data_IF_758056788035
#
_entry.id   IF_758056788035
#
_cell.length_a   1.000
_cell.length_b   1.000
_cell.length_c   1.000
_cell.angle_alpha   90.00
_cell.angle_beta   90.00
_cell.angle_gamma   90.00
#
_symmetry.space_group_name_H-M   'P 1'
#
loop_
_entity.id
_entity.type
_entity.pdbx_description
1 polymer ?
#
# COMPACT_ATOMS: atom_id res chain seq x y z
N UNK A 1 37.43 -15.84 -83.56
CA UNK A 1 37.17 -15.21 -82.45
C UNK A 1 38.53 -14.59 -81.99
N UNK A 2 37.98 -12.75 -82.22
CA UNK A 2 38.92 -11.87 -82.62
C UNK A 2 39.26 -11.74 -81.21
N UNK A 3 40.65 -11.18 -80.60
CA UNK A 3 41.13 -10.54 -79.39
C UNK A 3 42.07 -9.76 -79.60
N UNK A 4 42.29 -8.67 -80.28
CA UNK A 4 43.36 -7.70 -80.18
C UNK A 4 43.71 -6.74 -78.67
N UNK A 5 44.95 -7.21 -77.93
CA UNK A 5 45.34 -6.64 -77.17
C UNK A 5 46.17 -5.37 -77.32
N UNK A 6 45.61 -4.30 -77.01
CA UNK A 6 46.79 -2.80 -77.04
C UNK A 6 47.66 -2.64 -75.99
N UNK A 7 48.78 -2.26 -76.82
CA UNK A 7 50.17 -1.54 -76.20
C UNK A 7 49.68 -0.39 -75.33
N UNK A 8 50.02 -0.03 -74.39
CA UNK A 8 50.08 1.33 -73.56
C UNK A 8 51.30 1.91 -73.25
N UNK A 9 51.77 2.22 -73.82
CA UNK A 9 53.04 3.21 -73.65
C UNK A 9 52.77 4.58 -72.28
N UNK A 10 53.36 4.22 -71.04
CA UNK A 10 52.68 5.53 -69.93
C UNK A 10 54.35 6.38 -70.22
N UNK A 11 54.20 7.74 -70.38
CA UNK A 11 55.26 8.77 -70.72
C UNK A 11 55.39 9.48 -68.79
N UNK A 12 55.85 9.42 -68.24
CA UNK A 12 56.65 9.59 -66.95
C UNK A 12 57.07 10.87 -66.72
N UNK A 13 56.66 12.39 -66.49
CA UNK A 13 57.36 13.32 -65.48
C UNK A 13 58.24 13.27 -64.64
N UNK A 14 59.24 13.32 -64.41
CA UNK A 14 60.15 13.96 -63.58
C UNK A 14 60.01 15.29 -62.77
N UNK A 15 59.44 15.75 -61.97
CA UNK A 15 59.43 16.90 -61.27
C UNK A 15 60.40 17.25 -60.86
N UNK A 16 61.16 18.68 -60.46
CA UNK A 16 61.52 19.30 -59.81
C UNK A 16 62.29 19.50 -58.25
N UNK A 17 63.23 19.17 -57.86
CA UNK A 17 63.51 19.07 -56.59
C UNK A 17 62.92 20.44 -55.47
N UNK A 18 62.19 20.29 -54.58
CA UNK A 18 62.00 21.50 -53.96
C UNK A 18 63.51 21.85 -52.75
N UNK A 19 63.43 23.84 -52.75
CA UNK A 19 64.28 24.46 -52.57
C UNK A 19 64.36 24.17 -50.30
N UNK A 20 65.28 24.36 -49.85
CA UNK A 20 65.41 23.95 -48.13
C UNK A 20 64.40 24.91 -47.40
N UNK A 21 64.02 23.95 -46.53
CA UNK A 21 63.04 25.02 -45.18
C UNK A 21 63.93 26.10 -44.57
N UNK A 22 63.60 27.30 -44.62
CA UNK A 22 63.41 28.43 -43.38
C UNK A 22 62.96 28.06 -42.38
N UNK A 23 64.07 28.54 -41.40
CA UNK A 23 63.17 28.06 -39.83
C UNK A 23 63.05 29.65 -39.17
N UNK A 24 61.79 29.69 -38.39
CA UNK A 24 61.31 30.70 -37.64
C UNK A 24 61.00 30.04 -36.19
N UNK A 25 62.26 31.45 -35.64
CA UNK A 25 62.09 30.96 -34.36
C UNK A 25 60.82 31.65 -33.43
N UNK A 26 59.88 30.79 -32.83
CA UNK A 26 58.53 31.43 -31.78
C UNK A 26 59.18 31.78 -30.36
N UNK A 27 59.30 32.85 -29.69
CA UNK A 27 59.48 32.41 -28.49
C UNK A 27 58.23 32.76 -27.62
N UNK A 28 58.14 31.41 -26.73
CA UNK A 28 56.20 31.68 -25.88
C UNK A 28 57.14 31.85 -24.66
N UNK A 29 56.00 33.53 -24.40
CA UNK A 29 56.48 33.39 -22.84
C UNK A 29 55.30 33.13 -22.03
N UNK A 30 55.64 32.31 -20.87
CA UNK A 30 54.20 31.65 -20.07
C UNK A 30 53.69 32.65 -19.13
N UNK A 31 52.45 32.48 -19.43
CA UNK A 31 51.38 33.53 -18.63
C UNK A 31 51.50 32.75 -17.00
N UNK A 32 51.85 33.42 -15.81
CA UNK A 32 51.43 32.93 -14.42
C UNK A 32 50.26 32.45 -14.19
N UNK A 33 50.14 30.99 -13.96
CA UNK A 33 48.84 30.88 -13.75
C UNK A 33 48.00 31.09 -12.23
N UNK A 34 46.93 31.89 -12.83
CA UNK A 34 46.56 32.25 -10.92
C UNK A 34 46.29 31.50 -9.72
N UNK A 35 46.70 31.98 -8.73
CA UNK A 35 46.70 31.19 -7.32
C UNK A 35 45.28 31.04 -6.97
N UNK A 36 45.17 29.78 -6.93
CA UNK A 36 43.48 29.55 -5.73
C UNK A 36 42.94 30.32 -4.49
N UNK A 37 41.85 30.44 -4.91
CA UNK A 37 41.22 31.43 -3.69
C UNK A 37 41.05 29.97 -2.71
N UNK A 38 41.31 30.21 -1.19
CA UNK A 38 40.98 29.38 -0.28
C UNK A 38 39.18 29.31 -0.78
N UNK A 39 38.37 28.26 -0.46
CA UNK A 39 37.23 27.89 -0.76
C UNK A 39 36.69 27.64 0.85
N UNK A 40 35.59 28.94 1.00
CA UNK A 40 35.31 28.87 2.28
C UNK A 40 34.85 27.57 2.90
N UNK A 41 34.83 27.28 4.05
CA UNK A 41 34.72 26.07 4.62
C UNK A 41 33.15 26.31 5.29
N UNK A 42 32.20 24.97 4.34
CA UNK A 42 30.42 25.60 4.98
C UNK A 42 30.75 25.26 6.52
N UNK A 43 30.06 26.22 6.90
CA UNK A 43 29.54 26.10 8.32
C UNK A 43 28.72 25.06 8.72
N UNK A 44 28.69 24.57 9.72
CA UNK A 44 28.26 22.83 10.32
C UNK A 44 26.74 23.28 10.03
N UNK A 45 26.06 22.38 9.77
CA UNK A 45 24.36 22.63 9.04
C UNK A 45 23.85 22.03 10.68
N UNK A 46 22.74 22.83 10.83
CA UNK A 46 22.08 22.52 12.50
C UNK A 46 21.50 21.49 12.76
N UNK A 47 22.15 20.91 13.75
CA UNK A 47 21.64 19.94 14.53
C UNK A 47 20.05 19.25 13.88
N UNK A 48 19.17 18.45 13.83
CA UNK A 48 17.68 18.40 13.53
C UNK A 48 17.49 18.71 14.94
N UNK A 49 15.59 19.44 15.03
CA UNK A 49 15.13 19.32 15.91
C UNK A 49 14.47 17.95 16.47
N UNK A 50 14.94 18.13 17.50
CA UNK A 50 13.79 17.23 18.77
C UNK A 50 12.32 16.62 17.51
N UNK A 51 12.16 15.52 17.58
CA UNK A 51 10.72 14.69 17.36
C UNK A 51 9.75 15.29 18.63
N UNK A 52 8.57 15.62 18.08
CA UNK A 52 7.47 16.17 19.18
C UNK A 52 7.26 14.40 20.12
N UNK A 53 6.75 14.99 21.27
CA UNK A 53 6.36 14.05 22.75
C UNK A 53 5.14 13.29 21.72
N UNK A 54 4.76 12.12 21.89
CA UNK A 54 3.64 11.47 21.59
C UNK A 54 2.49 12.03 22.67
N UNK A 55 1.70 12.19 21.10
CA UNK A 55 0.24 12.74 21.94
C UNK A 55 -0.96 11.38 22.02
N UNK A 56 -1.32 11.61 23.11
CA UNK A 56 -2.06 10.49 23.52
C UNK A 56 -3.60 10.22 22.53
N UNK A 57 -3.75 8.87 22.03
CA UNK A 57 -5.03 9.06 21.15
C UNK A 57 -6.11 9.58 22.13
N UNK A 58 -6.85 10.07 21.48
CA UNK A 58 -8.02 10.25 21.87
C UNK A 58 -9.07 9.06 22.22
N UNK A 59 -9.66 9.18 23.41
CA UNK A 59 -10.75 7.89 24.34
C UNK A 59 -11.81 7.43 22.95
N UNK A 60 -11.72 6.14 22.76
CA UNK A 60 -12.69 5.57 22.06
C UNK A 60 -14.24 5.85 22.15
N UNK A 61 -15.03 6.47 20.94
CA UNK A 61 -16.29 6.95 21.51
C UNK A 61 -16.94 5.50 21.79
N UNK A 62 -18.15 5.94 22.65
CA UNK A 62 -18.93 4.96 23.45
C UNK A 62 -19.71 4.38 22.18
N UNK A 63 -20.31 3.53 21.88
CA UNK A 63 -20.49 2.91 20.95
C UNK A 63 -21.52 2.60 21.51
N UNK A 64 -22.96 2.78 21.37
CA UNK A 64 -24.83 2.94 22.15
C UNK A 64 -24.75 1.39 20.82
N UNK A 65 -24.55 0.16 22.21
CA UNK A 65 -25.39 -1.32 21.21
C UNK A 65 -26.50 -1.10 20.05
N UNK A 66 -26.56 -0.79 19.36
CA UNK A 66 -28.02 -0.78 18.57
C UNK A 66 -28.96 -1.64 18.74
N UNK A 67 -30.17 -1.68 18.26
CA UNK A 67 -30.74 -2.94 17.75
C UNK A 67 -30.67 -3.75 17.35
N UNK A 68 -30.86 -4.80 17.30
CA UNK A 68 -30.82 -5.96 16.34
C UNK A 68 -31.03 -5.25 14.90
N UNK A 69 -30.63 -5.42 13.89
CA UNK A 69 -31.31 -5.38 12.41
C UNK A 69 -31.25 -6.61 11.64
N UNK A 70 -32.35 -7.09 10.93
CA UNK A 70 -32.03 -8.35 10.25
C UNK A 70 -31.79 -8.02 8.83
N UNK A 71 -30.50 -8.31 8.29
CA UNK A 71 -29.77 -7.98 7.41
C UNK A 71 -29.76 -8.87 5.88
N UNK A 72 -30.99 -9.96 6.08
CA UNK A 72 -31.30 -10.41 5.84
C UNK A 72 -30.85 -12.46 5.74
N UNK A 73 -31.29 -13.41 5.68
CA UNK A 73 -30.67 -14.21 5.29
C UNK A 73 -29.32 -14.90 4.78
N UNK A 74 -28.26 -15.42 5.62
CA UNK A 74 -27.02 -15.81 5.10
C UNK A 74 -27.05 -17.36 5.54
N UNK A 75 -25.94 -17.12 4.77
CA UNK A 75 -25.11 -18.48 4.89
C UNK A 75 -24.43 -19.10 6.47
N UNK A 76 -24.82 -19.93 7.61
CA UNK A 76 -24.63 -19.77 9.17
C UNK A 76 -25.40 -19.40 9.78
N UNK A 77 -26.39 -18.35 9.21
CA UNK A 77 -27.64 -17.91 10.05
C UNK A 77 -28.87 -18.49 9.25
N UNK A 78 -29.32 -19.55 8.96
CA UNK A 78 -30.98 -19.94 8.28
C UNK A 78 -32.14 -20.11 8.95
N UNK A 79 -31.71 -20.11 10.14
CA UNK A 79 -32.67 -20.02 11.31
C UNK A 79 -33.68 -19.01 11.07
N UNK A 80 -35.34 -18.55 11.23
CA UNK A 80 -36.58 -17.53 11.41
C UNK A 80 -35.94 -16.60 12.67
N UNK A 81 -36.17 -15.69 12.29
CA UNK A 81 -36.24 -14.46 13.38
C UNK A 81 -37.53 -14.28 13.99
N UNK A 82 -38.03 -14.29 15.37
CA UNK A 82 -39.26 -13.59 15.46
C UNK A 82 -39.32 -12.38 16.09
N UNK A 83 -40.70 -11.44 15.00
CA UNK A 83 -40.37 -9.97 15.49
C UNK A 83 -41.44 -9.51 15.99
N UNK A 84 -40.96 -8.44 16.76
CA UNK A 84 -41.81 -7.82 17.98
C UNK A 84 -43.08 -7.44 17.02
N UNK A 85 -44.35 -6.76 17.34
CA UNK A 85 -45.17 -5.83 16.61
C UNK A 85 -44.68 -4.74 16.14
N UNK A 86 -43.26 -4.14 16.15
CA UNK A 86 -43.37 -3.65 15.59
C UNK A 86 -42.27 -3.75 14.53
N UNK A 87 -41.86 -4.76 14.05
CA UNK A 87 -41.40 -5.87 13.19
C UNK A 87 -39.58 -5.94 13.20
N UNK A 88 -39.50 -5.35 14.63
CA UNK A 88 -37.90 -5.56 15.18
C UNK A 88 -37.03 -7.04 15.40
N UNK A 89 -36.57 -7.56 15.15
CA UNK A 89 -36.21 -8.75 15.75
C UNK A 89 -36.27 -8.97 17.59
N UNK A 90 -36.54 -10.22 18.17
CA UNK A 90 -36.38 -9.92 19.52
C UNK A 90 -35.73 -11.48 19.83
N UNK A 91 -35.72 -12.15 18.90
CA UNK A 91 -35.41 -13.61 19.41
C UNK A 91 -34.88 -14.33 18.19
N UNK A 92 -34.06 -15.61 17.49
CA UNK A 92 -33.54 -16.42 16.75
C UNK A 92 -33.45 -17.55 16.93
N UNK A 93 -33.87 -18.78 16.32
CA UNK A 93 -34.12 -20.12 16.52
C UNK A 93 -33.24 -20.94 15.69
N UNK A 94 -32.09 -21.60 16.14
CA UNK A 94 -30.95 -22.13 15.89
C UNK A 94 -31.49 -23.53 15.03
N UNK A 95 -30.60 -23.41 13.45
CA UNK A 95 -31.44 -24.31 13.10
C UNK A 95 -29.82 -25.10 12.35
N UNK A 96 -30.07 -26.57 11.98
CA UNK A 96 -28.51 -26.99 11.61
C UNK A 96 -27.85 -26.37 10.08
N UNK A 97 -26.51 -26.29 10.73
CA UNK A 97 -25.61 -25.52 9.86
C UNK A 97 -25.37 -23.69 10.58
N UNK A 98 -26.13 -23.18 11.49
CA UNK A 98 -25.72 -22.01 11.96
C UNK A 98 -24.74 -22.25 13.05
N UNK A 99 -24.11 -20.96 12.66
CA UNK A 99 -22.99 -20.19 13.62
C UNK A 99 -23.23 -19.43 14.92
N UNK A 100 -22.74 -19.41 15.78
CA UNK A 100 -23.35 -17.72 16.60
C UNK A 100 -22.60 -16.67 16.17
N UNK A 101 -21.84 -16.32 15.67
CA UNK A 101 -20.81 -15.51 14.66
C UNK A 101 -21.75 -15.13 13.70
N UNK A 102 -21.86 -15.86 12.59
CA UNK A 102 -22.95 -15.73 11.62
C UNK A 102 -24.41 -15.38 11.63
N UNK A 103 -24.91 -15.57 12.70
CA UNK A 103 -26.20 -15.16 13.37
C UNK A 103 -25.68 -13.70 13.92
N UNK A 104 -24.60 -13.69 14.89
CA UNK A 104 -24.51 -12.04 15.15
C UNK A 104 -24.47 -11.16 14.17
N UNK A 105 -23.66 -11.46 12.91
CA UNK A 105 -23.64 -10.90 11.38
C UNK A 105 -24.67 -10.70 11.08
N UNK A 106 -25.70 -11.34 10.71
CA UNK A 106 -27.11 -11.09 10.14
C UNK A 106 -27.69 -9.87 11.08
N UNK A 107 -27.82 -10.08 12.08
CA UNK A 107 -28.51 -8.87 13.48
C UNK A 107 -27.72 -7.62 13.37
N UNK A 108 -26.54 -7.46 12.65
CA UNK A 108 -25.92 -6.22 12.76
C UNK A 108 -25.41 -6.04 14.00
N UNK A 109 -25.07 -7.21 14.76
CA UNK A 109 -24.73 -7.28 16.34
C UNK A 109 -23.45 -7.57 16.36
N UNK A 110 -22.30 -6.78 17.18
CA UNK A 110 -21.12 -7.09 17.94
C UNK A 110 -21.43 -8.58 18.52
N UNK A 111 -20.54 -9.52 18.26
CA UNK A 111 -20.56 -10.78 18.86
C UNK A 111 -20.38 -10.73 20.28
N UNK A 112 -19.94 -9.87 21.11
CA UNK A 112 -19.75 -10.27 22.53
C UNK A 112 -20.81 -9.36 22.72
N UNK A 113 -21.70 -8.48 21.98
CA UNK A 113 -22.92 -8.19 22.92
C UNK A 113 -23.80 -9.02 22.78
N UNK A 114 -23.90 -9.78 21.46
CA UNK A 114 -24.59 -10.69 21.71
C UNK A 114 -24.79 -11.90 22.58
N UNK A 115 -23.40 -12.16 22.79
CA UNK A 115 -23.06 -13.29 24.07
C UNK A 115 -23.59 -12.52 25.37
N UNK A 116 -23.52 -11.14 25.97
CA UNK A 116 -23.65 -10.35 27.01
C UNK A 116 -25.50 -10.79 27.18
N UNK A 117 -26.26 -10.99 25.80
CA UNK A 117 -27.78 -11.00 25.58
C UNK A 117 -28.04 -12.27 26.24
N UNK A 118 -26.97 -12.99 25.98
CA UNK A 118 -27.30 -14.58 25.72
C UNK A 118 -26.36 -15.26 27.01
N UNK A 119 -26.54 -15.27 28.12
CA UNK A 119 -25.61 -16.14 28.98
C UNK A 119 -25.45 -17.07 28.91
N UNK A 120 -26.31 -17.83 28.63
CA UNK A 120 -26.43 -19.29 28.06
C UNK A 120 -25.26 -19.68 27.06
N UNK A 121 -24.82 -19.08 26.08
CA UNK A 121 -23.80 -19.58 25.24
C UNK A 121 -22.75 -19.22 26.39
N UNK A 122 -22.02 -20.32 25.63
CA UNK A 122 -20.88 -20.77 26.79
C UNK A 122 -19.67 -20.58 25.36
N UNK A 123 -18.39 -20.36 25.81
CA UNK A 123 -17.36 -20.43 25.03
C UNK A 123 -17.11 -19.79 23.97
N UNK A 124 -17.39 -18.31 24.13
CA UNK A 124 -17.99 -17.62 23.10
C UNK A 124 -18.48 -17.51 21.73
N UNK A 125 -19.37 -18.41 21.90
CA UNK A 125 -20.09 -19.02 20.87
C UNK A 125 -19.64 -20.13 20.02
N UNK A 126 -18.27 -20.77 20.51
CA UNK A 126 -17.93 -21.83 19.78
C UNK A 126 -19.00 -23.01 19.53
N UNK A 127 -19.66 -23.12 20.66
CA UNK A 127 -20.89 -24.46 20.54
C UNK A 127 -22.26 -23.48 20.52
N UNK A 128 -23.20 -23.42 19.57
CA UNK A 128 -24.90 -23.46 19.57
C UNK A 128 -25.41 -24.63 19.23
N UNK A 129 -26.39 -24.52 20.02
CA UNK A 129 -26.97 -25.88 19.50
C UNK A 129 -28.35 -25.36 18.76
N UNK A 130 -28.67 -26.74 17.64
CA UNK A 130 -29.89 -26.59 16.97
C UNK A 130 -31.10 -26.17 17.73
N UNK A 131 -31.86 -25.45 17.80
CA UNK A 131 -32.92 -25.39 18.58
C UNK A 131 -32.62 -24.51 19.79
N UNK A 132 -31.80 -24.07 19.77
CA UNK A 132 -31.26 -22.57 20.93
C UNK A 132 -31.69 -21.67 20.89
N UNK A 133 -32.45 -20.79 21.71
CA UNK A 133 -33.27 -19.65 21.24
C UNK A 133 -31.92 -18.45 21.57
N UNK A 134 -31.54 -17.74 20.76
CA UNK A 134 -30.42 -16.37 20.81
C UNK A 134 -31.36 -15.35 21.14
N UNK A 135 -31.63 -14.67 22.23
CA UNK A 135 -32.16 -13.21 22.28
C UNK A 135 -31.45 -12.15 21.55
N UNK A 136 -32.37 -11.49 20.51
CA UNK A 136 -31.88 -10.28 19.91
C UNK A 136 -32.24 -9.24 20.62
N UNK A 137 -32.91 -9.27 21.57
CA UNK A 137 -33.80 -7.89 22.47
C UNK A 137 -32.69 -7.12 22.98
N UNK A 138 -32.11 -6.19 22.62
CA UNK A 138 -30.83 -5.16 22.70
C UNK A 138 -30.76 -4.52 24.63
N UNK A 139 -32.19 -4.42 24.66
CA UNK A 139 -32.87 -4.14 25.59
C UNK A 139 -32.56 -5.02 26.84
N UNK A 140 -32.80 -6.01 26.30
CA UNK A 140 -32.59 -6.93 27.64
C UNK A 140 -31.49 -7.95 27.85
N UNK A 141 -30.46 -6.89 28.41
CA UNK A 141 -29.13 -7.90 28.92
C UNK A 141 -29.31 -9.17 29.53
N UNK A 142 -28.94 -10.17 29.98
CA UNK A 142 -29.00 -10.94 30.79
C UNK A 142 -28.48 -10.47 31.86
#
# INVERSE_FOLDING_TARGET
MLAASAVLVLSGCVGAPAPPPVTIVATVTATPKPTPTPTPTAAPEPAPAPAPDPVPNAPAPVYEPGPAYDLGARDGANGSPVLDGGGMPISYTVVSGDSFFDIAQRFDLPQQQLLRMNPQVHDYGENVYIGDVVNLDWTKTG
#
